data_IF_125081975724
#
_entry.id   IF_125081975724
#
_cell.length_a   1.000
_cell.length_b   1.000
_cell.length_c   1.000
_cell.angle_alpha   90.00
_cell.angle_beta   90.00
_cell.angle_gamma   90.00
#
_symmetry.space_group_name_H-M   'P 1'
#
loop_
_entity.id
_entity.type
_entity.pdbx_description
1 polymer ?
#
# COMPACT_ATOMS: atom_id res chain seq x y z
N UNK A 1 -2.13 10.32 -7.20
CA UNK A 1 -3.08 9.39 -5.53
C UNK A 1 -2.07 8.24 -6.19
N UNK A 2 -1.91 7.99 -4.67
CA UNK A 2 -0.79 7.44 -3.84
C UNK A 2 -1.12 5.70 -4.31
N UNK A 3 -0.13 5.29 -4.78
CA UNK A 3 0.05 3.90 -4.81
C UNK A 3 -0.15 2.88 -3.29
N UNK A 4 -0.81 3.64 -2.22
CA UNK A 4 -0.19 3.37 -0.96
C UNK A 4 -0.78 2.24 0.06
N UNK A 5 -0.95 1.13 -0.79
CA UNK A 5 -1.61 -0.60 -0.72
C UNK A 5 -0.36 -1.73 -0.79
N UNK A 6 0.45 -1.01 -1.70
CA UNK A 6 1.87 -1.57 -2.22
C UNK A 6 2.88 -1.52 -1.91
N UNK A 7 3.42 0.24 -1.43
CA UNK A 7 4.50 0.40 -1.07
C UNK A 7 4.66 1.21 0.40
N UNK A 8 4.35 0.47 1.16
CA UNK A 8 4.64 0.50 2.79
C UNK A 8 5.72 -0.50 3.24
N UNK A 9 6.40 -0.76 2.16
CA UNK A 9 7.67 -2.01 2.34
C UNK A 9 9.11 -1.41 2.33
N UNK A 10 9.35 -0.66 2.04
CA UNK A 10 11.30 -0.02 1.98
C UNK A 10 11.53 0.22 2.98
N UNK A 11 11.14 0.27 4.20
CA UNK A 11 12.39 1.38 5.01
C UNK A 11 12.78 0.74 6.32
N UNK A 12 12.81 -0.67 6.60
CA UNK A 12 12.64 -0.92 7.86
C UNK A 12 13.64 -2.36 7.63
N UNK A 13 13.61 -3.45 6.86
CA UNK A 13 14.09 -4.32 6.59
C UNK A 13 15.61 -4.36 5.51
N UNK A 14 16.83 -4.15 6.19
CA UNK A 14 17.69 -4.58 5.98
C UNK A 14 18.11 -5.32 4.80
N UNK A 15 17.53 -5.39 3.56
CA UNK A 15 17.87 -6.96 2.78
C UNK A 15 17.88 -6.37 1.08
N UNK A 16 19.33 -5.57 0.91
CA UNK A 16 19.26 -4.38 -0.76
C UNK A 16 18.83 -5.14 -1.75
N UNK A 17 19.18 -6.40 -1.48
CA UNK A 17 18.05 -7.66 -3.04
C UNK A 17 16.68 -7.20 -3.68
N UNK A 18 15.79 -7.33 -2.22
CA UNK A 18 14.70 -7.35 -2.19
C UNK A 18 13.43 -5.96 -2.34
N UNK A 19 14.51 -5.13 -1.69
CA UNK A 19 13.73 -3.94 -1.82
C UNK A 19 12.79 -3.74 -3.14
N UNK A 20 14.04 -3.70 -4.10
CA UNK A 20 13.76 -3.33 -5.35
C UNK A 20 12.35 -4.07 -6.18
N UNK A 21 11.98 -4.85 -5.57
CA UNK A 21 11.08 -5.36 -5.69
C UNK A 21 9.59 -5.04 -5.10
N UNK A 22 9.49 -4.61 -4.27
CA UNK A 22 8.35 -4.16 -3.35
C UNK A 22 8.04 -2.58 -3.54
N UNK A 23 9.38 -1.97 -3.86
CA UNK A 23 9.56 -0.78 -4.29
C UNK A 23 8.95 -0.24 -5.57
N UNK A 24 8.52 -1.20 -6.36
CA UNK A 24 7.92 -0.87 -7.49
C UNK A 24 6.63 -0.45 -7.66
N UNK A 25 6.37 0.81 -8.68
CA UNK A 25 5.38 1.28 -8.55
C UNK A 25 3.90 0.51 -9.74
N UNK A 26 2.72 0.94 -9.14
CA UNK A 26 1.55 0.20 -9.23
C UNK A 26 1.33 0.62 -11.39
N UNK A 27 1.94 2.02 -11.46
CA UNK A 27 1.74 2.33 -12.80
C UNK A 27 2.72 1.56 -13.47
N UNK A 28 3.95 1.09 -12.98
CA UNK A 28 5.13 -0.12 -14.12
C UNK A 28 4.27 -1.53 -14.05
N UNK A 29 3.22 -1.57 -13.56
CA UNK A 29 2.78 -2.79 -13.77
C UNK A 29 1.77 -2.76 -15.15
N UNK A 30 1.72 -1.55 -15.51
CA UNK A 30 1.23 -1.51 -16.91
C UNK A 30 1.75 -1.39 -18.00
N UNK A 31 3.02 -2.23 -18.00
CA UNK A 31 4.20 -1.66 -18.64
C UNK A 31 5.22 -3.27 -18.88
N UNK A 32 4.84 -3.67 -17.56
CA UNK A 32 5.15 -5.26 -17.12
C UNK A 32 5.10 -6.26 -17.85
N UNK A 33 5.90 -7.00 -18.16
CA UNK A 33 5.34 -8.52 -19.19
C UNK A 33 5.06 -9.43 -17.95
N UNK A 34 4.03 -10.11 -18.36
CA UNK A 34 3.10 -11.67 -17.40
C UNK A 34 4.44 -12.23 -17.12
N UNK A 35 5.66 -12.75 -17.89
CA UNK A 35 6.97 -13.61 -16.66
C UNK A 35 7.22 -12.39 -15.95
N UNK A 36 7.85 -10.99 -16.22
CA UNK A 36 8.51 -10.25 -15.10
C UNK A 36 6.90 -10.52 -13.87
N UNK A 37 6.02 -10.08 -13.82
CA UNK A 37 4.97 -10.18 -13.10
C UNK A 37 4.90 -11.31 -12.38
N UNK A 38 5.10 -12.83 -13.10
CA UNK A 38 5.14 -13.92 -12.12
C UNK A 38 6.83 -13.87 -11.56
N UNK A 39 8.08 -13.70 -11.97
CA UNK A 39 8.71 -13.58 -11.27
C UNK A 39 8.80 -12.37 -9.82
N UNK A 40 7.83 -11.24 -10.19
CA UNK A 40 7.96 -10.18 -9.37
C UNK A 40 6.98 -10.97 -8.05
N UNK A 41 5.85 -11.38 -8.20
CA UNK A 41 4.80 -12.36 -7.25
C UNK A 41 6.08 -13.12 -6.46
N UNK A 42 6.27 -14.57 -7.11
CA UNK A 42 7.60 -14.84 -6.15
C UNK A 42 8.41 -14.32 -5.54
N UNK A 43 9.05 -13.04 -5.41
CA UNK A 43 9.97 -12.26 -4.70
C UNK A 43 9.19 -12.03 -3.66
N UNK A 44 7.89 -10.96 -4.29
CA UNK A 44 7.23 -10.71 -2.91
C UNK A 44 6.94 -12.04 -1.87
N UNK A 45 6.61 -12.97 -2.92
CA UNK A 45 5.73 -13.75 -1.95
C UNK A 45 7.03 -14.15 -0.69
N UNK A 46 8.22 -14.59 -1.39
CA UNK A 46 8.89 -15.13 -0.45
C UNK A 46 9.69 -13.80 0.56
N UNK A 47 9.37 -12.50 0.22
CA UNK A 47 9.90 -11.54 1.20
C UNK A 47 9.09 -11.78 2.11
N UNK A 48 7.43 -11.68 1.76
CA UNK A 48 6.26 -11.31 2.67
C UNK A 48 6.17 -12.86 3.44
N UNK A 49 6.88 -13.56 3.19
CA UNK A 49 7.06 -14.68 4.27
C UNK A 49 8.45 -14.83 4.93
N UNK A 50 9.68 -14.09 4.97
CA UNK A 50 10.67 -13.99 5.38
C UNK A 50 10.85 -12.86 6.49
N UNK A 51 10.02 -11.91 6.29
CA UNK A 51 9.75 -10.52 6.96
C UNK A 51 8.45 -10.41 7.45
N UNK A 52 8.18 -10.29 9.12
CA UNK A 52 7.37 -9.58 10.11
C UNK A 52 6.38 -8.38 9.68
N UNK A 53 7.59 -7.57 8.51
CA UNK A 53 7.53 -6.41 8.68
C UNK A 53 7.35 -5.02 7.96
N UNK A 54 6.38 -5.51 7.15
CA UNK A 54 5.81 -4.31 6.34
C UNK A 54 4.77 -3.49 7.18
N UNK A 55 4.63 -2.37 7.53
CA UNK A 55 3.68 -1.46 7.80
C UNK A 55 2.33 -1.24 7.43
N UNK A 56 2.22 -2.64 6.80
CA UNK A 56 0.34 -2.95 5.43
C UNK A 56 -0.54 -3.48 6.33
N UNK A 57 -2.04 -3.14 6.29
CA UNK A 57 -2.71 -3.56 6.61
C UNK A 57 -2.67 -4.54 6.64
N UNK A 58 -3.06 -5.23 7.76
CA UNK A 58 -3.29 -7.10 7.69
C UNK A 58 -4.09 -7.69 6.47
N UNK A 59 -5.20 -7.22 6.22
CA UNK A 59 -6.24 -6.97 4.93
C UNK A 59 -5.54 -6.87 3.77
N UNK A 60 -4.85 -5.84 3.11
CA UNK A 60 -3.60 -5.99 2.30
C UNK A 60 -2.75 -6.88 2.00
N UNK A 61 -2.04 -7.38 3.47
CA UNK A 61 -1.02 -8.15 3.42
C UNK A 61 -1.52 -9.47 2.52
N UNK A 62 -2.60 -9.90 3.50
CA UNK A 62 -3.36 -11.59 2.78
C UNK A 62 -3.59 -11.09 1.52
N UNK A 63 -4.49 -10.28 0.91
CA UNK A 63 -4.55 -10.13 -0.79
C UNK A 63 -2.98 -9.96 -1.20
N UNK A 64 -2.18 -9.46 -1.40
CA UNK A 64 -1.18 -9.59 -1.74
C UNK A 64 -0.81 -11.23 -1.81
N UNK A 65 -0.53 -11.64 -0.36
CA UNK A 65 0.05 -13.27 -0.51
C UNK A 65 -1.01 -14.34 -1.18
N UNK A 66 -2.45 -13.56 -1.51
CA UNK A 66 -3.16 -14.54 -2.13
C UNK A 66 -3.04 -14.35 -4.26
N UNK A 67 -2.17 -13.51 -4.11
CA UNK A 67 -1.84 -12.81 -5.70
C UNK A 67 -1.61 -14.25 -6.56
N UNK A 68 -1.78 -14.35 -8.01
CA UNK A 68 -1.23 -15.71 -8.41
C UNK A 68 -1.13 -14.87 -9.82
N UNK A 69 0.07 -15.72 -10.87
CA UNK A 69 -0.26 -15.09 -12.39
C UNK A 69 -0.96 -14.87 -12.88
N UNK A 70 -2.25 -15.30 -12.49
CA UNK A 70 -3.75 -15.61 -13.32
C UNK A 70 -4.49 -14.36 -13.33
N UNK A 71 -3.88 -13.16 -12.08
CA UNK A 71 -4.03 -11.75 -11.96
C UNK A 71 -3.08 -10.83 -12.65
N UNK A 72 -2.62 -11.06 -13.48
CA UNK A 72 -1.39 -10.18 -14.28
C UNK A 72 -2.74 -9.40 -15.24
N UNK A 73 -3.92 -9.44 -15.74
CA UNK A 73 -4.29 -8.78 -16.57
C UNK A 73 -5.50 -7.75 -15.69
N UNK A 74 -5.88 -8.61 -14.80
CA UNK A 74 -6.41 -7.47 -13.91
C UNK A 74 -5.85 -6.73 -13.01
N UNK A 75 -4.39 -6.38 -13.09
CA UNK A 75 -3.39 -5.66 -11.87
C UNK A 75 -2.84 -4.90 -13.11
N UNK A 76 -2.97 -5.16 -14.05
CA UNK A 76 -2.56 -4.04 -15.67
C UNK A 76 -3.70 -3.27 -15.56
N UNK A 77 -4.81 -4.05 -15.47
CA UNK A 77 -5.88 -3.32 -15.78
C UNK A 77 -6.11 -1.56 -14.23
N UNK A 78 -5.44 -2.44 -13.17
CA UNK A 78 -6.13 -1.27 -11.94
C UNK A 78 -4.84 -0.63 -12.37
N UNK A 79 -3.62 -0.62 -12.68
CA UNK A 79 -1.77 -0.14 -12.96
C UNK A 79 -3.00 1.21 -13.89
N UNK A 80 -3.10 0.74 -14.99
CA UNK A 80 -3.54 1.66 -16.30
C UNK A 80 -4.51 2.89 -15.64
N UNK A 81 -5.47 2.01 -15.06
CA UNK A 81 -6.58 3.45 -14.36
C UNK A 81 -6.02 4.43 -13.26
N UNK A 82 -5.12 3.87 -12.94
CA UNK A 82 -4.35 4.62 -11.70
C UNK A 82 -3.26 5.69 -12.53
N UNK A 83 -2.43 4.87 -13.58
CA UNK A 83 -1.98 5.97 -14.41
C UNK A 83 -3.03 6.97 -15.19
N UNK A 84 -3.50 6.71 -15.68
CA UNK A 84 -4.59 7.35 -16.01
C UNK A 84 -5.24 9.08 -15.15
N UNK A 85 -5.49 8.58 -14.09
CA UNK A 85 -6.18 9.90 -13.08
C UNK A 85 -4.78 10.36 -12.78
N UNK A 86 -3.02 10.15 -12.42
CA UNK A 86 -2.22 10.72 -12.47
C UNK A 86 -2.02 11.58 -14.05
N UNK A 87 -2.20 10.85 -15.26
CA UNK A 87 -2.03 11.53 -16.34
C UNK A 87 -2.82 12.96 -16.53
N UNK A 88 -4.12 12.89 -15.89
CA UNK A 88 -5.05 14.16 -15.54
C UNK A 88 -4.81 14.71 -14.64
N UNK A 89 -3.75 14.39 -13.77
CA UNK A 89 -3.49 15.94 -12.25
C UNK A 89 -4.98 15.23 -11.74
N UNK A 90 -5.70 14.34 -11.54
CA UNK A 90 -7.06 13.99 -11.21
C UNK A 90 -5.61 13.10 -9.78
N UNK A 91 -6.84 13.03 -9.07
CA UNK A 91 -7.24 12.13 -7.47
C UNK A 91 -7.40 10.57 -8.08
N UNK A 92 -6.65 9.69 -7.78
CA UNK A 92 -7.57 8.30 -7.97
C UNK A 92 -8.23 8.26 -7.46
N UNK A 93 -9.23 7.37 -7.59
CA UNK A 93 -10.46 6.72 -6.71
C UNK A 93 -10.09 5.37 -6.24
N UNK A 94 -9.72 5.07 -5.40
CA UNK A 94 -10.05 3.45 -4.91
C UNK A 94 -10.99 2.48 -5.68
N UNK A 95 -12.05 3.03 -5.63
CA UNK A 95 -13.69 2.46 -5.97
C UNK A 95 -13.30 2.85 -7.69
N UNK A 96 -12.99 3.12 -8.53
CA UNK A 96 -13.07 3.61 -9.88
C UNK A 96 -11.79 2.43 -10.17
N UNK A 97 -10.62 2.70 -9.45
CA UNK A 97 -9.31 1.83 -10.17
C UNK A 97 -9.69 0.44 -9.91
N UNK A 98 -10.57 -0.06 -8.65
CA UNK A 98 -10.88 -1.53 -8.76
C UNK A 98 -11.93 -1.49 -9.87
N UNK A 99 -12.95 -0.78 -10.12
CA UNK A 99 -14.02 -0.76 -10.85
C UNK A 99 -13.27 -1.26 -12.56
N UNK A 100 -12.07 -0.64 -12.64
CA UNK A 100 -11.44 -1.59 -13.97
C UNK A 100 -11.44 -3.00 -14.44
N UNK A 101 -10.75 -3.33 -12.99
CA UNK A 101 -10.65 -4.85 -12.92
C UNK A 101 -11.76 -5.78 -13.05
N UNK A 102 -12.75 -5.29 -12.90
CA UNK A 102 -14.28 -6.25 -12.58
C UNK A 102 -14.49 -6.94 -13.98
N UNK A 103 -14.26 -6.30 -15.01
CA UNK A 103 -14.86 -6.90 -16.18
C UNK A 103 -13.47 -7.87 -17.25
N UNK A 104 -12.15 -7.96 -16.63
CA UNK A 104 -11.23 -8.67 -16.45
C UNK A 104 -11.07 -9.88 -15.65
N UNK A 105 -10.90 -9.17 -14.38
CA UNK A 105 -10.93 -10.65 -13.55
C UNK A 105 -11.12 -9.87 -12.36
N UNK A 106 -13.19 -10.52 -12.82
CA UNK A 106 -13.91 -10.41 -11.54
C UNK A 106 -13.25 -11.23 -10.15
N UNK A 107 -12.41 -12.33 -10.14
CA UNK A 107 -11.75 -12.83 -8.86
C UNK A 107 -11.72 -12.12 -8.22
N UNK A 108 -10.28 -11.39 -8.83
CA UNK A 108 -9.32 -10.68 -7.97
C UNK A 108 -10.23 -9.13 -7.64
N UNK A 109 -11.00 -8.69 -8.29
CA UNK A 109 -11.93 -7.72 -8.24
C UNK A 109 -12.31 -7.58 -6.73
N UNK A 110 -13.41 -8.52 -6.58
CA UNK A 110 -14.16 -9.23 -5.03
C UNK A 110 -13.05 -9.41 -4.36
N UNK A 111 -11.68 -9.73 -4.21
CA UNK A 111 -10.75 -9.71 -3.21
C UNK A 111 -10.60 -9.01 -2.87
N UNK A 112 -10.16 -7.94 -4.64
CA UNK A 112 -9.42 -6.86 -3.94
C UNK A 112 -10.47 -5.46 -3.10
N UNK A 113 -11.72 -5.21 -3.19
CA UNK A 113 -12.76 -4.60 -2.51
C UNK A 113 -13.48 -5.14 -1.59
N UNK A 114 -13.14 -6.47 -0.98
CA UNK A 114 -13.20 -7.11 0.04
C UNK A 114 -12.17 -7.13 0.96
N UNK A 115 -10.87 -6.51 0.94
CA UNK A 115 -9.88 -6.67 1.29
C UNK A 115 -10.06 -5.28 1.40
N UNK A 116 -10.26 -3.94 0.77
CA UNK A 116 -10.42 -2.63 1.09
C UNK A 116 -11.24 -2.61 1.64
N UNK A 117 -12.70 -2.28 1.85
CA UNK A 117 -13.72 -2.27 2.77
C UNK A 117 -13.20 -2.82 4.36
N UNK A 118 -12.66 -4.02 4.20
CA UNK A 118 -12.54 -4.38 5.47
C UNK A 118 -11.28 -3.61 6.38
N UNK A 119 -10.38 -3.06 5.57
CA UNK A 119 -9.71 -1.73 6.10
C UNK A 119 -9.66 -0.60 6.18
N UNK A 120 -10.37 -0.21 4.99
CA UNK A 120 -11.40 1.19 5.84
C UNK A 120 -11.95 0.97 7.15
N UNK A 121 -13.31 0.35 7.14
CA UNK A 121 -13.87 0.05 7.73
C UNK A 121 -13.05 -0.29 9.24
N UNK A 122 -11.85 -0.75 9.64
CA UNK A 122 -11.03 -0.86 10.52
C UNK A 122 -10.34 0.95 10.88
N UNK A 123 -10.39 1.50 9.98
CA UNK A 123 -10.15 3.13 9.81
C UNK A 123 -11.47 3.96 10.33
N UNK A 124 -12.22 3.61 10.29
CA UNK A 124 -13.55 4.41 9.95
C UNK A 124 -13.97 4.30 11.90
N UNK A 125 -13.13 3.26 12.37
CA UNK A 125 -13.51 2.56 13.93
C UNK A 125 -12.87 3.17 14.90
N UNK A 126 -11.68 3.73 13.98
CA UNK A 126 -10.47 4.51 14.80
C UNK A 126 -11.18 5.78 15.59
N UNK A 127 -10.60 6.27 16.48
CA UNK A 127 -10.65 7.54 17.15
C UNK A 127 -10.06 8.69 16.41
N UNK A 128 -11.22 9.89 16.84
CA UNK A 128 -10.66 10.93 15.80
C UNK A 128 -9.20 11.35 15.82
N UNK A 129 -8.34 11.03 16.53
CA UNK A 129 -6.55 11.46 16.01
C UNK A 129 -6.29 10.56 14.90
N UNK A 130 -5.98 9.29 15.73
CA UNK A 130 -5.58 8.29 14.46
C UNK A 130 -6.05 8.43 13.33
N UNK A 131 -7.69 8.54 13.36
CA UNK A 131 -8.42 8.32 12.28
C UNK A 131 -8.04 9.50 10.84
N UNK A 132 -8.17 10.91 11.53
CA UNK A 132 -7.53 11.79 10.76
C UNK A 132 -5.87 12.20 10.48
N UNK A 133 -5.35 11.09 11.35
CA UNK A 133 -3.77 10.95 10.52
C UNK A 133 -3.62 9.96 9.44
N UNK A 134 -4.17 9.00 9.54
CA UNK A 134 -4.55 8.07 8.22
C UNK A 134 -4.92 8.49 7.17
N UNK A 135 -6.15 9.07 7.46
CA UNK A 135 -6.41 9.76 6.38
C UNK A 135 -6.74 11.04 5.15
N UNK A 136 -5.33 11.78 6.16
CA UNK A 136 -4.66 12.83 5.77
C UNK A 136 -2.97 12.45 5.43
N UNK A 137 -2.42 11.31 5.88
CA UNK A 137 -1.25 10.66 5.09
C UNK A 137 -1.40 9.50 4.01
N UNK A 138 -2.55 8.92 4.29
CA UNK A 138 -2.29 7.43 3.59
C UNK A 138 -3.62 8.04 2.59
N UNK A 139 -5.13 8.22 2.86
CA UNK A 139 -6.21 8.03 2.10
C UNK A 139 -5.98 9.57 1.07
N UNK A 140 -5.63 10.65 1.81
CA UNK A 140 -6.22 11.82 1.29
C UNK A 140 -5.60 11.99 -0.37
N UNK A 141 -6.45 12.49 -0.97
CA UNK A 141 -5.94 12.66 -2.73
C UNK A 141 -4.66 13.70 -2.63
N UNK A 142 -3.39 13.29 -3.15
CA UNK A 142 -2.64 14.48 -3.08
C UNK A 142 -2.32 14.31 -4.57
N UNK A 143 -2.48 15.83 -5.26
CA UNK A 143 -1.82 16.34 -6.84
C UNK A 143 -0.50 16.05 -7.13
N UNK A 144 -0.26 15.49 -8.28
CA UNK A 144 1.15 14.99 -8.62
C UNK A 144 2.07 15.60 -7.77
N UNK A 145 3.11 15.48 -7.81
CA UNK A 145 4.28 16.43 -7.26
C UNK A 145 5.02 17.07 -8.60
N UNK A 146 5.18 15.78 -9.44
CA UNK A 146 6.21 16.06 -10.48
C UNK A 146 7.63 15.47 -9.76
N UNK A 147 7.49 15.00 -8.37
CA UNK A 147 8.79 14.13 -7.75
C UNK A 147 8.84 12.80 -8.14
N UNK A 148 9.61 12.29 -7.85
CA UNK A 148 9.74 10.82 -8.60
C UNK A 148 9.18 10.25 -7.34
N UNK A 149 8.01 8.89 -8.09
CA UNK A 149 7.48 8.13 -7.20
C UNK A 149 7.66 7.46 -5.51
N UNK A 150 9.45 6.88 -5.88
CA UNK A 150 10.07 6.43 -4.42
C UNK A 150 10.36 7.59 -3.87
N UNK A 151 10.19 8.54 -3.89
CA UNK A 151 10.39 9.79 -2.91
C UNK A 151 8.87 10.53 -2.42
N UNK A 152 8.09 9.82 -3.51
CA UNK A 152 6.77 10.75 -2.48
C UNK A 152 6.05 9.62 -1.80
N UNK A 153 6.50 8.95 -1.91
CA UNK A 153 6.21 7.49 -1.13
C UNK A 153 6.97 7.23 0.28
N UNK A 154 8.47 7.47 0.48
CA UNK A 154 9.03 7.66 1.32
C UNK A 154 8.61 9.02 1.91
N UNK A 155 8.04 10.05 1.77
CA UNK A 155 7.82 11.25 2.51
C UNK A 155 6.50 11.19 2.84
N UNK A 156 5.48 10.28 2.48
CA UNK A 156 3.76 9.89 3.37
C UNK A 156 4.40 8.95 4.06
N UNK A 157 5.22 7.77 3.83
CA UNK A 157 5.35 7.08 5.74
C UNK A 157 6.52 7.48 6.28
N UNK A 158 6.97 8.92 6.06
CA UNK A 158 7.44 9.37 7.11
C UNK A 158 6.45 10.42 7.82
N UNK A 159 5.80 11.40 7.09
CA UNK A 159 4.68 11.86 7.28
C UNK A 159 3.74 10.86 8.90
N UNK A 160 3.29 10.31 8.00
CA UNK A 160 2.43 8.94 8.61
C UNK A 160 3.42 8.60 10.26
N UNK A 161 3.79 8.17 10.20
CA UNK A 161 5.39 7.94 11.44
C UNK A 161 5.78 8.71 12.38
N UNK A 162 5.77 10.05 11.73
CA UNK A 162 6.42 11.48 12.68
C UNK A 162 4.58 11.66 13.22
N UNK A 163 4.28 11.69 12.70
CA UNK A 163 2.35 11.98 12.95
C UNK A 163 1.81 10.63 14.40
N UNK A 164 2.31 9.45 13.61
CA UNK A 164 1.81 8.48 14.50
C UNK A 164 2.77 8.15 15.90
N UNK A 165 4.03 8.59 15.70
CA UNK A 165 4.80 9.21 17.53
C UNK A 165 3.94 9.88 18.35
N UNK A 166 3.95 11.10 18.00
CA UNK A 166 3.15 12.24 18.47
C UNK A 166 1.71 11.64 19.43
N UNK A 167 0.90 10.80 18.95
CA UNK A 167 0.00 10.12 19.55
C UNK A 167 0.06 9.33 20.56
N UNK A 168 -0.67 9.57 21.78
CA UNK A 168 -0.76 8.99 22.84
C UNK A 168 -1.06 7.42 22.78
N UNK A 169 -0.32 6.92 23.86
CA UNK A 169 -0.30 5.01 23.93
C UNK A 169 -1.37 4.48 23.37
N UNK A 170 -2.42 4.96 23.90
CA UNK A 170 -3.75 4.67 23.21
C UNK A 170 -4.18 4.65 22.09
N UNK A 171 -3.96 5.68 21.48
CA UNK A 171 -4.33 6.09 19.96
C UNK A 171 -2.86 5.01 19.19
N UNK A 172 -2.15 5.11 19.83
CA UNK A 172 -0.99 4.02 18.84
C UNK A 172 -1.85 2.95 19.07
N UNK A 173 -1.67 2.31 19.56
CA UNK A 173 -2.51 0.69 19.71
C UNK A 173 -3.56 1.05 19.15
N UNK A 174 -4.54 1.42 18.74
CA UNK A 174 -5.34 1.53 17.83
C UNK A 174 -4.89 1.20 16.54
N UNK A 175 -4.05 2.09 16.32
CA UNK A 175 -3.10 2.30 15.40
C UNK A 175 -2.70 0.52 14.20
N UNK A 176 -1.97 0.43 15.95
CA UNK A 176 -1.42 -1.18 15.46
C UNK A 176 -2.44 -2.34 15.11
N UNK A 177 -3.59 -2.29 15.44
CA UNK A 177 -4.78 -3.04 15.04
C UNK A 177 -5.05 -3.00 14.01
N UNK A 178 -4.62 -1.47 12.88
CA UNK A 178 -4.84 -1.25 11.90
C UNK A 178 -3.43 -1.61 10.87
N UNK A 179 -2.05 -1.15 11.46
CA UNK A 179 -1.16 -1.46 11.07
C UNK A 179 -0.09 -1.98 11.88
N UNK A 180 0.19 -3.49 12.01
CA UNK A 180 0.63 -4.20 12.76
C UNK A 180 2.32 -3.81 12.40
N UNK A 181 2.96 -3.75 13.95
CA UNK A 181 4.40 -3.57 13.40
C UNK A 181 4.88 -1.83 14.32
N UNK A 182 3.60 -1.31 13.86
CA UNK A 182 3.72 0.53 14.39
C UNK A 182 4.38 0.89 15.18
N UNK A 183 4.07 0.13 16.64
CA UNK A 183 4.95 0.27 17.97
C UNK A 183 6.44 -0.03 17.78
N UNK A 184 6.78 -0.90 17.35
CA UNK A 184 8.07 -1.65 16.98
C UNK A 184 8.83 -0.47 16.11
N UNK A 185 8.02 -0.18 14.81
CA UNK A 185 9.05 1.00 14.02
C UNK A 185 8.97 2.16 14.50
N UNK A 186 8.02 2.52 15.18
CA UNK A 186 8.20 3.94 16.19
C UNK A 186 9.60 4.02 17.21
N UNK A 187 9.22 2.66 18.10
CA UNK A 187 10.71 2.63 18.42
C UNK A 187 11.99 2.78 17.98
N UNK A 188 12.24 2.01 17.22
CA UNK A 188 13.51 1.89 15.90
C UNK A 188 13.64 3.61 15.74
N UNK A 189 12.69 3.94 15.28
CA UNK A 189 13.30 5.73 14.93
C UNK A 189 13.06 6.66 16.02
N UNK A 190 12.98 6.38 17.08
CA UNK A 190 13.08 6.87 18.43
C UNK A 190 15.02 6.76 19.11
N UNK A 191 14.98 5.53 18.61
CA UNK A 191 16.63 5.05 19.30
C UNK A 191 16.10 4.83 20.44
N UNK A 192 15.02 3.95 20.46
CA UNK A 192 14.46 3.02 22.09
C UNK A 192 14.43 1.49 22.03
#
# INVERSE_FOLDING_TARGET
MTTLLLLLVAILSGCAAAASYLDTPIEDFAKMTKKDFHNYLSAMHIEMKAEEKPLIPKEMTALLKSLTIDDYDGIVAYAKKVEEFGNKGEPVDTYEAWGAVEDVNRNLYERGLKSYDAYIGKVENLSMKPKELVFDTIEKPRKPSGEEHGVQENRILAEFLQGASRLSADEQAELELVYPNLTMVIKVLKNE
#
